data_IF_329045777595
#
_entry.id   IF_329045777595
#
_cell.length_a   1.000
_cell.length_b   1.000
_cell.length_c   1.000
_cell.angle_alpha   90.00
_cell.angle_beta   90.00
_cell.angle_gamma   90.00
#
_symmetry.space_group_name_H-M   'P 1'
#
loop_
_entity.id
_entity.type
_entity.pdbx_description
1 polymer ?
#
# COMPACT_ATOMS: atom_id res chain seq x y z
N UNK A 1 -16.14 0.17 0.79
CA UNK A 1 -17.03 0.88 0.44
C UNK A 1 -16.19 1.73 -0.69
N UNK A 2 -14.72 1.78 -0.20
CA UNK A 2 -13.80 3.09 -1.16
C UNK A 2 -13.67 2.64 -2.43
N UNK A 3 -13.85 1.58 -2.65
CA UNK A 3 -14.11 1.03 -4.41
C UNK A 3 -15.63 1.37 -5.41
N UNK A 4 -16.35 1.96 -4.33
CA UNK A 4 -18.01 2.19 -5.15
C UNK A 4 -17.26 3.80 -5.41
N UNK A 5 -18.17 4.35 -6.70
CA UNK A 5 -18.34 5.15 -6.98
C UNK A 5 -19.45 5.76 -6.45
N UNK A 6 -20.00 7.22 -6.22
CA UNK A 6 -21.19 7.35 -5.51
C UNK A 6 -22.32 6.78 -6.39
N UNK A 7 -22.45 7.10 -7.37
CA UNK A 7 -23.59 6.55 -8.34
C UNK A 7 -24.03 4.88 -8.44
N UNK A 8 -22.64 4.20 -8.07
CA UNK A 8 -22.81 2.82 -7.70
C UNK A 8 -23.86 2.25 -6.45
N UNK A 9 -23.20 3.51 -5.16
CA UNK A 9 -23.97 3.19 -4.18
C UNK A 9 -25.31 3.69 -4.06
N UNK A 10 -25.69 5.03 -4.77
CA UNK A 10 -26.95 5.23 -5.48
C UNK A 10 -28.08 4.54 -6.06
N UNK A 11 -26.93 3.64 -6.68
CA UNK A 11 -28.15 2.55 -7.55
C UNK A 11 -28.20 1.14 -6.78
N UNK A 12 -27.22 0.58 -5.92
CA UNK A 12 -27.65 -0.17 -4.74
C UNK A 12 -28.99 0.20 -3.82
N UNK A 13 -28.73 1.60 -3.32
CA UNK A 13 -29.96 2.10 -2.45
C UNK A 13 -31.25 2.05 -3.18
N UNK A 14 -31.26 2.71 -4.06
CA UNK A 14 -32.39 2.40 -5.32
C UNK A 14 -32.70 1.11 -5.63
N UNK A 15 -31.93 -0.04 -5.59
CA UNK A 15 -32.56 -1.04 -5.96
C UNK A 15 -33.04 -2.05 -4.80
N UNK A 16 -32.52 -1.48 -3.72
CA UNK A 16 -32.82 -1.82 -2.53
C UNK A 16 -33.42 -1.09 -0.83
N UNK A 17 -34.24 -0.29 -1.49
CA UNK A 17 -34.72 1.01 -0.55
C UNK A 17 -35.27 0.76 0.98
N UNK A 18 -36.02 -0.83 1.33
CA UNK A 18 -36.04 -1.34 2.74
C UNK A 18 -34.69 -2.14 3.37
N UNK A 19 -33.13 -1.83 2.47
CA UNK A 19 -32.64 -2.72 3.38
C UNK A 19 -31.41 -1.55 4.17
N UNK A 20 -30.95 -2.29 4.88
CA UNK A 20 -30.14 -1.61 5.83
C UNK A 20 -28.55 -1.87 5.66
N UNK A 21 -28.31 -0.19 5.38
CA UNK A 21 -26.54 -1.19 4.65
C UNK A 21 -25.76 -0.75 5.55
N UNK A 22 -24.67 -1.52 6.14
CA UNK A 22 -23.45 -1.77 6.60
C UNK A 22 -22.22 -1.30 5.58
N UNK A 23 -21.65 -0.49 5.54
CA UNK A 23 -20.34 -0.01 5.02
C UNK A 23 -19.16 0.02 5.17
N UNK A 24 -18.24 -0.57 5.21
CA UNK A 24 -16.98 -0.80 5.47
C UNK A 24 -15.97 -0.41 4.75
N UNK A 25 -14.91 0.49 5.12
CA UNK A 25 -13.69 0.85 4.31
C UNK A 25 -12.57 1.80 5.30
N UNK A 26 -11.69 1.98 3.95
CA UNK A 26 -10.80 3.16 4.20
C UNK A 26 -10.81 4.21 3.10
N UNK A 27 -11.25 5.66 3.01
CA UNK A 27 -11.21 5.86 2.25
C UNK A 27 -10.30 6.28 1.47
N UNK A 28 -8.96 6.47 2.62
CA UNK A 28 -7.85 6.76 2.08
C UNK A 28 -6.96 5.51 0.96
N UNK A 29 -7.26 4.63 1.11
CA UNK A 29 -7.35 3.57 0.07
C UNK A 29 -7.72 3.18 -1.17
N UNK A 30 -8.43 4.56 -1.95
CA UNK A 30 -9.08 4.77 -3.27
C UNK A 30 -7.73 5.10 -4.19
N UNK A 31 -7.31 3.57 -4.55
CA UNK A 31 -6.78 3.91 -5.65
C UNK A 31 -6.87 3.88 -7.34
N UNK A 32 -8.48 3.89 -7.13
CA UNK A 32 -9.77 4.43 -8.38
C UNK A 32 -9.45 5.66 -8.97
N UNK A 33 -9.22 6.51 -8.44
CA UNK A 33 -9.52 7.81 -8.45
C UNK A 33 -11.44 8.23 -8.52
N UNK A 34 -11.91 7.68 -7.90
CA UNK A 34 -13.32 7.89 -7.29
C UNK A 34 -13.19 8.23 -6.35
N UNK A 35 -13.89 9.97 -6.03
CA UNK A 35 -13.83 10.73 -5.28
C UNK A 35 -15.14 10.11 -3.91
N UNK A 36 -15.12 9.25 -3.46
CA UNK A 36 -15.94 9.24 -2.72
C UNK A 36 -15.33 10.05 -0.84
N UNK A 37 -16.51 10.75 -0.59
CA UNK A 37 -16.31 11.15 0.27
C UNK A 37 -17.32 10.48 1.56
N UNK A 38 -17.30 11.07 3.24
CA UNK A 38 -18.20 10.61 3.88
C UNK A 38 -19.20 11.72 3.97
N UNK A 39 -19.54 13.23 3.04
CA UNK A 39 -20.41 13.54 3.02
C UNK A 39 -21.42 13.18 1.83
N UNK A 40 -20.89 12.42 0.80
CA UNK A 40 -21.37 11.61 -0.17
C UNK A 40 -22.42 10.35 0.17
N UNK A 41 -21.71 9.47 1.30
CA UNK A 41 -22.78 9.00 1.93
C UNK A 41 -23.55 9.60 3.01
N UNK A 42 -23.53 10.46 3.40
CA UNK A 42 -24.61 10.86 4.14
C UNK A 42 -25.60 11.15 3.36
N UNK A 43 -24.97 12.11 2.27
CA UNK A 43 -26.63 12.23 1.27
C UNK A 43 -27.29 11.01 0.85
N UNK A 44 -26.19 9.78 0.34
CA UNK A 44 -26.51 8.99 -0.26
C UNK A 44 -27.97 8.20 0.27
N UNK A 45 -27.33 7.64 2.07
CA UNK A 45 -27.91 6.80 2.62
C UNK A 45 -28.85 7.34 4.05
N UNK A 46 -29.10 8.61 3.57
CA UNK A 46 -29.85 9.97 4.35
C UNK A 46 -29.03 10.26 5.62
N UNK A 47 -28.88 11.38 5.96
CA UNK A 47 -28.42 11.84 7.13
C UNK A 47 -29.28 11.57 8.71
N UNK A 48 -30.49 11.62 8.47
CA UNK A 48 -31.03 11.26 9.86
C UNK A 48 -30.78 9.45 10.43
N UNK A 49 -30.66 8.98 9.47
CA UNK A 49 -30.30 7.58 9.75
C UNK A 49 -28.63 7.23 9.55
N UNK A 50 -28.00 8.16 8.91
CA UNK A 50 -26.46 7.36 9.23
C UNK A 50 -25.71 7.67 10.22
N UNK A 51 -24.97 6.52 10.79
CA UNK A 51 -24.12 6.21 11.75
C UNK A 51 -23.11 5.94 11.39
N UNK A 52 -22.10 7.12 11.67
CA UNK A 52 -20.83 6.52 11.25
C UNK A 52 -19.47 5.94 12.71
N UNK A 53 -18.70 5.37 12.15
CA UNK A 53 -18.02 4.70 13.40
C UNK A 53 -16.55 4.91 12.74
N UNK A 54 -15.53 5.04 13.42
CA UNK A 54 -14.26 4.90 13.39
C UNK A 54 -13.37 3.70 13.83
N UNK A 55 -12.67 2.70 13.33
CA UNK A 55 -12.00 2.20 14.40
C UNK A 55 -10.58 3.06 14.63
N UNK A 56 -10.03 3.02 15.43
CA UNK A 56 -9.06 3.96 15.83
C UNK A 56 -7.64 2.79 15.86
N UNK A 57 -7.65 1.57 16.30
CA UNK A 57 -6.65 0.72 16.57
C UNK A 57 -6.09 -0.19 15.54
N UNK A 58 -4.84 -0.23 15.41
CA UNK A 58 -4.30 -1.11 14.24
C UNK A 58 -3.62 -2.01 14.84
N UNK A 59 -3.96 -3.56 14.68
CA UNK A 59 -3.63 -4.61 14.70
C UNK A 59 -2.67 -5.73 13.82
N UNK A 60 -2.40 -4.80 12.91
CA UNK A 60 -1.92 -5.92 11.59
C UNK A 60 -0.70 -5.68 11.64
N UNK A 61 0.15 -3.94 11.41
CA UNK A 61 1.03 -3.34 11.57
C UNK A 61 1.73 -3.13 12.56
N UNK A 62 2.86 -2.97 12.53
CA UNK A 62 3.50 -2.08 13.41
C UNK A 62 3.53 -0.16 13.56
N UNK A 63 3.75 0.36 14.80
CA UNK A 63 3.58 1.54 14.36
C UNK A 63 4.49 2.24 13.65
N UNK A 64 5.61 2.05 13.53
CA UNK A 64 6.56 2.38 12.90
C UNK A 64 5.83 2.64 11.34
N UNK A 65 5.34 1.12 10.86
CA UNK A 65 5.00 1.19 9.48
C UNK A 65 3.82 2.36 9.10
N UNK A 66 3.18 2.06 10.45
CA UNK A 66 1.95 2.79 10.48
C UNK A 66 2.16 4.40 10.51
N UNK A 67 2.97 4.76 11.36
CA UNK A 67 3.47 6.34 11.07
C UNK A 67 4.08 6.72 10.16
N UNK A 68 4.67 5.71 9.63
CA UNK A 68 4.96 5.75 8.21
C UNK A 68 4.17 6.20 7.15
N UNK A 69 3.36 5.58 6.98
CA UNK A 69 2.73 5.04 6.05
C UNK A 69 1.67 6.38 5.94
N UNK A 70 0.82 6.57 7.21
CA UNK A 70 0.31 8.39 7.48
C UNK A 70 0.79 9.32 6.65
N UNK A 71 1.91 9.35 6.60
CA UNK A 71 2.62 10.44 5.91
C UNK A 71 2.44 11.22 4.84
N UNK A 72 2.01 9.54 4.21
CA UNK A 72 1.29 10.42 2.62
C UNK A 72 -0.33 10.17 2.59
N UNK A 73 -1.13 10.29 3.73
CA UNK A 73 -2.25 10.76 3.45
C UNK A 73 -2.48 12.34 4.15
N UNK A 74 -3.65 13.16 3.31
CA UNK A 74 -3.95 14.46 3.40
C UNK A 74 -4.64 14.58 4.41
N UNK A 75 -4.77 15.44 4.74
CA UNK A 75 -5.71 15.60 6.39
C UNK A 75 -6.03 15.07 7.62
N UNK A 76 -6.97 15.11 8.34
CA UNK A 76 -6.42 15.07 9.70
C UNK A 76 -6.27 13.06 9.46
N UNK A 77 -4.86 12.73 10.19
CA UNK A 77 -4.52 11.83 10.62
C UNK A 77 -5.39 10.44 11.43
N UNK A 78 -5.39 9.16 11.50
CA UNK A 78 -6.06 8.65 12.27
C UNK A 78 -5.60 9.07 14.02
N UNK A 79 -6.26 9.51 14.71
CA UNK A 79 -5.69 9.34 16.14
C UNK A 79 -5.65 7.84 16.71
N UNK A 80 -4.83 6.89 16.08
CA UNK A 80 -4.78 5.47 16.30
C UNK A 80 -4.09 5.09 17.50
N UNK A 81 -4.54 3.80 18.29
CA UNK A 81 -3.84 3.42 19.24
C UNK A 81 -2.80 2.27 18.14
N UNK A 82 -1.69 2.01 18.80
CA UNK A 82 -0.76 0.72 17.97
C UNK A 82 -0.21 0.29 18.88
N UNK A 83 -0.29 -1.44 18.37
CA UNK A 83 -0.17 -2.32 19.78
C UNK A 83 1.11 -2.66 19.91
N UNK A 84 1.80 -2.87 18.42
CA UNK A 84 3.01 -3.56 17.81
C UNK A 84 4.13 -1.81 17.62
N UNK A 85 5.08 -2.72 18.26
CA UNK A 85 6.43 -1.92 17.69
C UNK A 85 7.21 -3.51 16.86
N UNK A 86 7.99 -2.30 16.08
CA UNK A 86 9.13 -3.05 14.80
C UNK A 86 10.44 -2.51 14.42
N UNK A 87 11.10 -2.73 13.67
CA UNK A 87 11.64 -1.63 12.58
C UNK A 87 11.38 -0.93 12.14
N UNK A 88 11.87 0.48 12.49
CA UNK A 88 11.54 1.59 11.48
C UNK A 88 11.66 1.22 9.66
N UNK A 89 10.35 1.05 8.79
CA UNK A 89 10.77 1.70 7.54
C UNK A 89 12.14 1.84 7.02
N UNK A 90 12.78 1.39 5.96
CA UNK A 90 13.98 1.18 5.37
C UNK A 90 13.46 2.54 3.98
N UNK A 91 14.29 3.18 3.50
CA UNK A 91 14.11 3.86 2.06
C UNK A 91 14.87 3.67 1.81
N UNK A 92 15.06 3.01 0.35
CA UNK A 92 16.17 2.52 -0.43
C UNK A 92 16.74 3.70 -1.37
N UNK A 93 17.23 4.63 -1.49
CA UNK A 93 17.92 5.73 -2.08
C UNK A 93 18.29 5.24 -3.25
N UNK A 94 17.84 5.21 -4.53
CA UNK A 94 18.61 4.69 -5.74
C UNK A 94 19.15 5.70 -6.37
N UNK A 95 20.46 5.59 -6.57
CA UNK A 95 21.09 6.53 -7.65
C UNK A 95 21.21 5.97 -9.16
N UNK A 96 22.02 6.41 -9.99
CA UNK A 96 22.32 5.49 -11.44
C UNK A 96 22.73 4.38 -11.21
N UNK A 97 23.11 3.74 -10.23
CA UNK A 97 23.79 2.07 -10.27
C UNK A 97 22.61 1.32 -10.24
N UNK A 98 21.18 2.05 -10.12
CA UNK A 98 19.97 0.78 -10.19
C UNK A 98 19.70 0.47 -8.23
N UNK A 99 19.66 -0.87 -8.15
CA UNK A 99 19.06 -1.55 -7.17
C UNK A 99 20.25 -1.80 -6.26
N UNK A 100 20.69 -2.32 -5.31
CA UNK A 100 21.39 -3.03 -4.85
C UNK A 100 21.11 -4.73 -4.60
N UNK A 101 20.87 -5.33 -5.59
CA UNK A 101 20.52 -6.55 -5.19
C UNK A 101 21.05 -7.91 -4.75
N UNK A 102 22.30 -7.55 -4.65
CA UNK A 102 22.84 -8.40 -3.53
C UNK A 102 22.26 -8.21 -2.24
N UNK A 103 21.68 -6.83 -1.85
CA UNK A 103 21.21 -6.48 -0.62
C UNK A 103 19.94 -6.80 -0.77
N UNK A 104 18.90 -6.98 -1.74
CA UNK A 104 17.47 -7.43 -1.75
C UNK A 104 17.69 -8.70 -1.51
N UNK A 105 18.35 -9.31 -2.38
CA UNK A 105 18.56 -10.89 -2.21
C UNK A 105 18.64 -11.61 -0.88
N UNK A 106 19.85 -10.82 0.51
CA UNK A 106 19.83 -11.13 1.50
C UNK A 106 18.16 -11.04 2.37
N UNK A 107 17.90 -10.11 2.15
CA UNK A 107 16.58 -10.00 3.04
C UNK A 107 15.92 -10.74 2.80
N UNK A 108 15.41 -10.91 1.04
CA UNK A 108 14.34 -12.10 1.00
C UNK A 108 14.53 -12.98 1.09
N UNK A 109 15.77 -14.07 1.07
CA UNK A 109 16.46 -15.20 1.44
C UNK A 109 16.05 -15.19 3.48
N UNK A 110 16.44 -14.24 3.87
CA UNK A 110 16.35 -14.43 5.33
C UNK A 110 14.90 -14.27 5.78
N UNK A 111 14.09 -13.37 5.28
CA UNK A 111 12.88 -13.63 5.57
C UNK A 111 12.23 -14.83 5.19
N UNK A 112 12.29 -15.26 3.84
CA UNK A 112 12.15 -16.42 3.23
C UNK A 112 12.55 -17.89 4.38
N UNK A 113 13.61 -17.40 4.84
CA UNK A 113 14.05 -18.70 5.74
C UNK A 113 13.30 -19.13 6.88
N UNK A 114 12.50 -17.61 7.44
CA UNK A 114 12.02 -17.14 8.65
C UNK A 114 10.70 -17.54 8.44
N UNK A 115 9.92 -17.98 7.18
CA UNK A 115 8.69 -18.59 7.18
C UNK A 115 7.56 -17.15 7.12
N UNK A 116 8.45 -15.77 6.39
CA UNK A 116 7.79 -14.97 6.06
C UNK A 116 7.48 -14.40 4.75
N UNK A 117 6.11 -13.86 4.57
CA UNK A 117 5.85 -13.90 3.48
C UNK A 117 6.23 -12.34 2.47
N UNK A 118 6.78 -12.79 1.86
CA UNK A 118 7.11 -11.24 0.82
C UNK A 118 6.62 -10.69 -0.22
N UNK A 119 6.58 -9.68 -0.62
CA UNK A 119 6.00 -8.92 -1.54
C UNK A 119 6.38 -7.77 -2.13
N UNK A 120 6.83 -8.02 -3.70
CA UNK A 120 7.32 -6.64 -4.01
C UNK A 120 5.92 -6.20 -4.93
N UNK A 121 5.59 -4.71 -4.29
CA UNK A 121 4.36 -4.17 -4.98
C UNK A 121 5.11 -2.60 -5.80
N UNK A 122 4.45 -2.57 -6.83
CA UNK A 122 4.90 -1.84 -7.78
C UNK A 122 3.66 -0.72 -7.87
N UNK A 123 3.32 0.49 -8.40
CA UNK A 123 2.43 1.27 -8.90
C UNK A 123 1.75 0.79 -9.92
N UNK A 124 1.82 0.00 -10.92
CA UNK A 124 1.74 -0.08 -12.12
C UNK A 124 2.00 -2.10 -12.87
N UNK A 125 1.41 -2.37 -13.62
CA UNK A 125 1.80 -3.59 -13.81
C UNK A 125 2.97 -3.68 -14.46
N UNK A 126 3.44 -2.27 -15.65
CA UNK A 126 4.95 -2.31 -16.25
C UNK A 126 6.21 -2.17 -15.43
N UNK A 127 5.75 -1.51 -13.96
CA UNK A 127 6.78 -1.16 -12.87
C UNK A 127 6.81 -2.59 -12.68
N UNK A 128 5.95 -3.58 -12.35
CA UNK A 128 6.42 -5.34 -11.53
C UNK A 128 6.82 -5.96 -12.58
N UNK A 129 6.45 -5.64 -13.95
CA UNK A 129 7.61 -6.29 -15.20
C UNK A 129 8.53 -6.46 -15.26
N UNK A 130 8.88 -4.80 -14.95
CA UNK A 130 10.41 -4.49 -14.55
C UNK A 130 11.14 -4.92 -13.70
N UNK A 131 10.95 -5.18 -12.44
CA UNK A 131 11.18 -5.71 -11.30
C UNK A 131 11.39 -6.95 -11.33
N UNK A 132 10.45 -7.33 -11.86
CA UNK A 132 10.73 -8.82 -12.37
C UNK A 132 11.54 -9.63 -13.22
N UNK A 133 12.25 -8.53 -14.18
CA UNK A 133 12.99 -9.18 -14.69
C UNK A 133 14.70 -8.57 -13.79
N UNK A 134 14.63 -7.86 -13.13
CA UNK A 134 15.31 -7.59 -12.25
C UNK A 134 16.15 -8.65 -10.96
N UNK A 135 14.91 -8.94 -10.91
CA UNK A 135 14.74 -10.08 -10.13
C UNK A 135 15.59 -11.40 -10.20
N UNK A 136 14.38 -11.76 -11.55
CA UNK A 136 15.01 -12.65 -12.07
C UNK A 136 17.14 -12.96 -12.32
N UNK A 137 16.96 -11.84 -13.08
CA UNK A 137 18.76 -11.73 -13.30
C UNK A 137 19.42 -11.90 -11.43
N UNK A 138 19.25 -11.67 -10.52
CA UNK A 138 19.91 -12.23 -9.40
C UNK A 138 19.53 -13.28 -8.79
N UNK A 139 18.75 -14.35 -9.39
CA UNK A 139 18.15 -15.52 -9.03
C UNK A 139 17.37 -15.82 -7.58
N UNK A 140 16.46 -14.57 -7.59
CA UNK A 140 15.34 -14.58 -6.92
C UNK A 140 14.19 -15.22 -7.33
N UNK A 141 13.65 -16.28 -6.56
CA UNK A 141 12.55 -17.22 -6.91
C UNK A 141 11.52 -16.47 -6.68
N UNK A 142 10.41 -15.98 -7.35
CA UNK A 142 9.39 -15.35 -7.37
C UNK A 142 8.14 -15.89 -8.37
N UNK A 143 6.55 -15.38 -7.46
CA UNK A 143 5.52 -15.66 -8.87
C UNK A 143 4.98 -14.26 -8.71
N UNK A 144 5.13 -13.59 -10.35
CA UNK A 144 4.50 -12.75 -10.74
C UNK A 144 3.20 -12.78 -10.44
N UNK A 145 2.21 -11.91 -10.56
CA UNK A 145 0.59 -11.95 -10.28
C UNK A 145 0.57 -10.80 -11.08
N UNK A 146 -0.52 -11.09 -12.41
CA UNK A 146 -0.90 -10.37 -13.20
C UNK A 146 -2.63 -10.55 -13.40
N UNK A 147 -3.37 -11.50 -12.51
CA UNK A 147 -4.74 -11.11 -12.64
C UNK A 147 -5.34 -11.50 -11.05
N UNK A 148 -6.50 -11.22 -10.85
CA UNK A 148 -6.93 -11.44 -9.66
C UNK A 148 -7.16 -13.11 -8.99
N UNK A 149 -7.08 -13.84 -9.96
CA UNK A 149 -7.51 -15.09 -9.72
C UNK A 149 -6.40 -15.68 -9.63
N UNK A 150 -4.91 -15.42 -10.12
CA UNK A 150 -3.69 -15.82 -9.71
C UNK A 150 -3.27 -16.16 -8.27
N UNK A 151 -4.56 -17.08 -7.62
CA UNK A 151 -4.13 -17.16 -5.95
C UNK A 151 -2.55 -18.41 -5.72
N UNK A 152 -1.60 -17.58 -5.39
CA UNK A 152 -0.14 -18.44 -5.61
C UNK A 152 0.14 -18.34 -3.74
N UNK A 153 0.46 -19.53 -3.33
CA UNK A 153 1.04 -19.84 -2.29
C UNK A 153 2.43 -19.19 -2.24
N UNK A 154 3.27 -18.73 -2.99
CA UNK A 154 4.58 -18.52 -3.56
C UNK A 154 4.87 -17.93 -2.20
N UNK A 155 6.05 -18.14 -1.71
CA UNK A 155 6.81 -16.91 -0.54
C UNK A 155 7.14 -15.65 -0.93
N UNK A 156 7.18 -15.15 -2.15
CA UNK A 156 7.76 -14.33 -2.87
C UNK A 156 6.52 -13.78 -4.12
N UNK A 157 6.16 -12.75 -3.84
CA UNK A 157 5.48 -12.59 -4.66
C UNK A 157 5.45 -10.91 -5.69
N UNK A 158 5.32 -10.64 -6.83
CA UNK A 158 5.49 -9.19 -7.55
C UNK A 158 4.17 -8.76 -7.71
N UNK A 159 3.46 -7.73 -7.99
CA UNK A 159 2.19 -7.54 -8.34
C UNK A 159 1.98 -5.75 -8.22
N UNK A 160 1.52 -5.69 -9.18
CA UNK A 160 1.10 -4.22 -9.01
C UNK A 160 0.00 -3.53 -7.63
N UNK A 161 -0.05 -2.42 -7.60
CA UNK A 161 -0.73 -1.82 -5.74
C UNK A 161 -2.45 -2.47 -6.15
N UNK A 162 -3.15 -2.31 -7.31
CA UNK A 162 -4.45 -2.96 -7.79
C UNK A 162 -4.45 -3.90 -7.23
N UNK A 163 -3.50 -4.62 -7.11
CA UNK A 163 -3.86 -6.41 -7.38
C UNK A 163 -3.33 -6.34 -5.08
N UNK A 164 -2.47 -5.99 -5.37
CA UNK A 164 -2.16 -6.38 -3.53
C UNK A 164 -3.49 -5.39 -2.78
N UNK A 165 -4.15 -4.90 -3.08
CA UNK A 165 -5.20 -4.37 -1.97
C UNK A 165 -5.96 -5.54 -1.57
N UNK A 166 -6.54 -5.17 -0.15
CA UNK A 166 -7.17 -6.20 0.72
C UNK A 166 -6.03 -7.53 0.97
N UNK A 167 -4.70 -7.70 0.70
CA UNK A 167 -3.62 -8.57 0.33
C UNK A 167 -3.07 -7.94 1.78
N UNK A 168 -1.82 -9.01 2.79
CA UNK A 168 -1.63 -8.58 3.48
C UNK A 168 0.15 -9.48 3.78
N UNK A 169 1.15 -9.00 3.83
CA UNK A 169 2.29 -9.30 3.90
C UNK A 169 3.31 -9.17 5.35
N UNK A 170 4.27 -10.18 5.56
CA UNK A 170 5.61 -9.68 6.24
C UNK A 170 5.75 -8.88 6.30
N UNK A 171 6.80 -8.84 4.87
CA UNK A 171 7.77 -7.98 4.27
C UNK A 171 7.07 -7.71 2.77
N UNK A 172 7.46 -6.27 2.98
CA UNK A 172 6.90 -5.50 1.28
C UNK A 172 8.04 -4.52 1.27
N UNK A 173 8.44 -4.77 -0.24
CA UNK A 173 9.09 -4.13 -1.17
C UNK A 173 7.97 -3.07 -1.87
N UNK A 174 8.14 -1.70 -1.86
CA UNK A 174 7.63 -0.64 -2.20
C UNK A 174 8.16 -0.12 -3.49
N UNK A 175 7.83 -0.82 -4.87
CA UNK A 175 8.75 0.31 -5.31
C UNK A 175 8.06 1.15 -6.58
N UNK A 176 9.26 2.74 -5.74
CA UNK A 176 8.94 3.78 -6.57
C UNK A 176 9.92 4.31 -6.90
N UNK A 177 11.13 3.70 -7.86
CA UNK A 177 11.87 4.16 -7.96
C UNK A 177 11.86 4.10 -9.63
N UNK A 178 11.27 4.23 -10.95
CA UNK A 178 10.30 3.91 -11.75
C UNK A 178 9.82 5.19 -12.09
N UNK A 179 10.11 6.14 -12.76
CA UNK A 179 9.32 8.02 -12.93
C UNK A 179 8.29 7.32 -13.77
N UNK A 180 7.17 7.85 -12.87
CA UNK A 180 5.84 7.35 -13.22
C UNK A 180 5.18 8.49 -14.43
N UNK A 181 4.90 8.76 -15.47
CA UNK A 181 4.20 9.53 -15.88
C UNK A 181 3.20 10.30 -14.61
N UNK A 182 3.21 11.42 -14.48
CA UNK A 182 2.82 12.06 -13.37
C UNK A 182 1.57 11.79 -12.91
N UNK A 183 1.19 10.68 -12.10
CA UNK A 183 -0.37 10.29 -11.07
C UNK A 183 -0.46 10.90 -10.34
N UNK A 184 -1.56 11.34 -10.42
CA UNK A 184 -2.44 12.57 -9.76
C UNK A 184 -3.10 11.75 -8.31
N UNK A 185 -2.41 10.89 -7.83
CA UNK A 185 -3.03 9.84 -6.69
C UNK A 185 -1.75 8.92 -6.21
N UNK A 186 -0.15 9.53 -6.38
CA UNK A 186 0.72 8.74 -6.05
C UNK A 186 0.98 8.60 -4.64
N UNK A 187 0.23 9.70 -3.79
CA UNK A 187 0.73 9.72 -2.25
C UNK A 187 -0.49 8.54 -1.31
N UNK A 188 -2.09 8.35 -2.40
CA UNK A 188 -2.61 7.38 -2.03
C UNK A 188 -2.51 6.05 -2.49
N UNK A 189 -1.63 6.06 -3.75
CA UNK A 189 -0.78 4.26 -3.96
C UNK A 189 0.26 4.09 -2.96
N UNK A 190 0.81 5.09 -2.38
CA UNK A 190 2.02 4.76 -1.41
C UNK A 190 1.80 4.37 -0.64
N UNK A 191 0.57 5.33 0.03
CA UNK A 191 -0.17 4.91 1.18
C UNK A 191 -1.02 3.68 1.45
N UNK A 192 -1.59 2.92 0.13
CA UNK A 192 -2.05 2.02 -0.15
C UNK A 192 -0.62 0.87 -0.39
N UNK A 193 0.30 1.21 -0.62
CA UNK A 193 1.37 -0.08 -0.80
C UNK A 193 1.76 -0.37 0.55
N UNK A 194 2.32 0.67 1.87
CA UNK A 194 2.76 0.60 2.65
C UNK A 194 2.25 -0.03 3.87
N UNK A 195 0.67 0.22 3.65
CA UNK A 195 -0.60 -0.51 4.62
C UNK A 195 -0.44 -2.16 3.94
N UNK A 196 0.14 -2.23 3.53
CA UNK A 196 0.23 -4.10 3.11
C UNK A 196 1.27 -4.49 3.71
N UNK A 197 2.58 -3.87 4.23
CA UNK A 197 3.14 -4.63 5.08
C UNK A 197 2.68 -4.61 7.06
N UNK A 198 2.86 -6.13 7.45
CA UNK A 198 2.94 -5.55 8.61
C UNK A 198 4.43 -5.93 9.36
N UNK A 199 5.24 -6.54 9.29
CA UNK A 199 6.50 -6.61 9.97
C UNK A 199 7.50 -5.59 9.48
N UNK A 200 8.35 -5.53 7.96
CA UNK A 200 9.26 -4.97 7.72
C UNK A 200 8.37 -3.97 6.50
N UNK A 201 9.21 -3.22 6.32
CA UNK A 201 8.63 -1.91 4.97
C UNK A 201 10.13 -1.28 4.47
N UNK A 202 10.01 -1.65 3.01
CA UNK A 202 11.22 -0.96 2.19
C UNK A 202 11.06 -0.42 1.23
N UNK A 203 11.14 0.83 1.22
CA UNK A 203 10.35 1.91 0.23
C UNK A 203 11.40 2.15 -0.95
N UNK A 204 11.61 1.52 -1.86
CA UNK A 204 12.21 2.42 -3.30
C UNK A 204 12.29 3.71 -4.30
N UNK A 205 13.26 4.26 -3.81
CA UNK A 205 12.66 5.84 -4.13
C UNK A 205 14.19 6.13 -5.11
N UNK A 206 14.05 6.76 -6.34
CA UNK A 206 14.84 7.72 -7.02
C UNK A 206 15.37 8.92 -6.84
N UNK A 207 16.49 9.02 -6.98
CA UNK A 207 17.13 10.51 -6.62
C UNK A 207 15.99 11.76 -7.01
N UNK A 208 15.08 11.76 -8.65
CA UNK A 208 14.20 12.45 -8.75
C UNK A 208 12.80 12.39 -8.03
N UNK A 209 12.63 11.07 -7.27
CA UNK A 209 11.53 11.35 -6.73
C UNK A 209 11.35 11.34 -5.51
N UNK A 210 13.13 11.30 -4.54
CA UNK A 210 13.11 12.03 -3.13
C UNK A 210 12.30 13.14 -2.29
N UNK A 211 11.65 14.44 -3.73
CA UNK A 211 10.63 14.72 -2.91
C UNK A 211 9.09 13.84 -2.49
N UNK A 212 8.61 12.72 -2.74
CA UNK A 212 7.88 12.56 -1.79
C UNK A 212 8.17 12.14 -0.65
N UNK A 213 9.56 11.88 -0.22
CA UNK A 213 9.99 12.31 1.24
C UNK A 213 9.67 13.31 1.68
N UNK A 214 9.80 14.22 1.19
CA UNK A 214 9.36 15.74 1.98
C UNK A 214 8.69 16.03 2.87
N UNK A 215 7.47 15.19 3.11
CA UNK A 215 6.49 15.40 3.85
C UNK A 215 6.60 14.23 4.88
N UNK A 216 7.38 13.25 4.80
CA UNK A 216 7.94 12.55 6.14
C UNK A 216 9.08 12.45 6.72
N UNK A 217 8.60 12.72 8.41
CA UNK A 217 9.18 13.27 9.36
C UNK A 217 10.91 11.93 8.99
N UNK A 218 12.05 12.73 9.39
CA UNK A 218 13.18 11.92 9.24
C UNK A 218 13.61 11.00 9.87
N UNK A 219 12.90 10.77 11.21
CA UNK A 219 13.03 10.58 12.48
C UNK A 219 12.28 9.41 12.20
N UNK A 220 11.09 8.92 11.73
CA UNK A 220 10.44 7.42 11.56
C UNK A 220 10.90 6.29 10.39
N UNK A 221 11.91 6.70 9.61
CA UNK A 221 12.24 5.96 8.91
C UNK A 221 14.38 6.26 8.68
N UNK A 222 14.72 4.93 8.34
CA UNK A 222 16.10 4.66 7.99
C UNK A 222 16.80 4.87 6.64
N UNK A 223 17.81 5.29 5.93
CA UNK A 223 17.98 5.56 4.87
C UNK A 223 19.07 4.84 4.43
N UNK A 224 18.96 3.69 3.28
CA UNK A 224 20.31 3.43 2.57
C UNK A 224 20.21 3.88 1.02
N UNK A 225 21.53 4.19 1.05
CA UNK A 225 21.90 4.29 -0.19
C UNK A 225 22.06 2.99 -1.00
N UNK A 226 21.65 2.68 -2.04
CA UNK A 226 21.82 1.99 -2.81
C UNK A 226 22.93 2.45 -4.26
#
# INVERSE_FOLDING_TARGET
VQDFSPFQLQMLQHAYPSARFILSGDLNQNILNRRLSFDDLRTIFSESTFRSYRLLTSYRSTNEIVRFSESFIEGEKPEGTYIRSGKKPEVLLIDDGGLDMDYIKQKVDASVAAGMRVAFISRNAEDAERISQELSAAGIDFKLVQQDTDNSHHPVLIMPARLAKGLEFDVVFAICHYPAKAAQNEMQILYTICTRAMHELYLTVSGKEAGLLERVDPEIYDVRKM
#
